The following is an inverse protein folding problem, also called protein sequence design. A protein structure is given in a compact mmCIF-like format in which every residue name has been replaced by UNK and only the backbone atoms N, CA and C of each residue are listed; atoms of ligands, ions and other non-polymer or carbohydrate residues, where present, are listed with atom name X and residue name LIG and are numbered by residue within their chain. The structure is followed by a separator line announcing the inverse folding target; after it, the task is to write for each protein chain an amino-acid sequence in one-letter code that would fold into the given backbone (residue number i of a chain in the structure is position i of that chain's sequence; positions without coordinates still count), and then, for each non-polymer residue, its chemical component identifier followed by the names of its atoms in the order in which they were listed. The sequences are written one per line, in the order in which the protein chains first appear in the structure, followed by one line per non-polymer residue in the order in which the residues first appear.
data_IF_651270651051
#
_entry.id   IF_651270651051
#
_cell.length_a   1.000
_cell.length_b   1.000
_cell.length_c   1.000
_cell.angle_alpha   90.00
_cell.angle_beta   90.00
_cell.angle_gamma   90.00
#
_symmetry.space_group_name_H-M   'P 1'
#
loop_
_entity.id
_entity.type
_entity.pdbx_description
1 polymer ?
#
# COMPACT_ATOMS: atom_id res chain seq x y z
N UNK A 1 4.57 -22.93 4.21
CA UNK A 1 4.40 -21.01 4.85
C UNK A 1 2.61 -21.18 4.69
N UNK A 2 2.52 -20.20 5.52
CA UNK A 2 1.18 -19.55 5.32
C UNK A 2 1.25 -18.27 3.86
N UNK A 3 0.36 -18.71 3.11
CA UNK A 3 0.09 -18.28 1.92
C UNK A 3 -0.46 -16.56 1.80
N UNK A 4 -1.09 -16.22 3.52
CA UNK A 4 -1.25 -14.72 3.37
C UNK A 4 -0.36 -13.89 3.40
N UNK A 5 0.75 -14.67 3.93
CA UNK A 5 2.00 -13.34 4.00
C UNK A 5 2.35 -12.70 2.83
N UNK A 6 2.82 -13.79 2.19
CA UNK A 6 2.93 -13.61 0.20
C UNK A 6 2.28 -13.06 -0.48
N UNK A 7 0.69 -13.02 0.13
CA UNK A 7 -0.37 -12.25 -1.23
C UNK A 7 -0.68 -10.92 -0.22
N UNK A 8 0.19 -10.74 0.71
CA UNK A 8 0.11 -9.46 1.46
C UNK A 8 1.00 -8.21 1.33
N UNK A 9 2.27 -9.17 0.63
CA UNK A 9 3.65 -8.38 0.21
C UNK A 9 2.94 -8.23 -1.47
N UNK A 10 2.66 -9.30 -2.53
CA UNK A 10 2.02 -8.98 -3.55
C UNK A 10 0.72 -8.17 -2.98
N UNK A 11 0.05 -7.77 -2.52
CA UNK A 11 -1.31 -6.28 -2.51
C UNK A 11 -0.59 -5.52 -2.31
N UNK A 12 0.79 -5.14 -1.52
CA UNK A 12 1.00 -3.95 -1.35
C UNK A 12 1.86 -3.79 -2.63
N UNK A 13 2.34 -4.25 -3.18
CA UNK A 13 2.91 -4.27 -4.53
C UNK A 13 2.00 -3.54 -6.17
N UNK A 14 1.09 -4.31 -5.76
CA UNK A 14 0.02 -4.34 -6.31
C UNK A 14 -1.23 -2.79 -6.55
N UNK A 15 -0.80 -2.05 -4.99
CA UNK A 15 -1.57 -0.96 -4.53
C UNK A 15 -0.69 0.25 -3.72
N UNK A 16 0.78 -0.13 -3.47
CA UNK A 16 1.34 1.03 -2.38
C UNK A 16 0.90 1.02 -1.07
N UNK A 17 -0.02 0.20 -0.35
CA UNK A 17 -0.82 0.29 1.06
C UNK A 17 0.25 0.52 1.69
N UNK A 18 0.41 1.42 2.76
CA UNK A 18 1.57 1.67 3.68
C UNK A 18 0.95 0.18 4.44
N UNK A 19 2.55 0.17 5.65
CA UNK A 19 2.34 -1.14 6.61
C UNK A 19 1.42 -1.74 7.54
N UNK A 20 0.88 -0.48 7.98
CA UNK A 20 0.64 -0.08 9.10
C UNK A 20 -1.27 -0.06 8.64
N UNK A 21 -1.64 0.21 7.13
CA UNK A 21 -2.93 0.35 6.62
C UNK A 21 -3.26 -1.50 6.38
N UNK A 22 -2.59 -2.02 6.12
CA UNK A 22 -2.34 -3.02 5.31
C UNK A 22 -2.68 -4.28 6.89
N UNK A 23 -1.64 -3.81 7.94
CA UNK A 23 -1.93 -4.73 8.92
C UNK A 23 -2.84 -4.17 9.98
N UNK A 24 -3.90 -3.34 9.42
CA UNK A 24 -5.09 -2.98 10.40
C UNK A 24 -6.90 -4.03 9.05
N UNK A 25 -5.95 -3.97 7.69
CA UNK A 25 -7.06 -4.43 6.83
C UNK A 25 -7.81 -5.30 7.02
N UNK A 26 -9.19 -5.54 6.77
CA UNK A 26 -10.16 -6.62 7.38
C UNK A 26 -11.01 -6.71 5.91
N UNK A 27 -11.53 -8.49 5.49
CA UNK A 27 -12.07 -8.74 4.28
C UNK A 27 -13.34 -7.98 4.04
N UNK A 28 -13.88 -7.39 4.95
CA UNK A 28 -15.09 -6.20 5.28
C UNK A 28 -14.86 -5.02 3.96
N UNK A 29 -13.36 -4.57 4.07
CA UNK A 29 -12.80 -3.25 3.50
C UNK A 29 -12.56 -4.01 2.05
N UNK A 30 -12.46 -5.28 1.80
CA UNK A 30 -12.26 -5.64 0.38
C UNK A 30 -13.63 -6.20 -0.49
N UNK A 31 -13.82 -5.64 -1.28
CA UNK A 31 -14.68 -5.86 -2.55
C UNK A 31 -14.37 -6.19 -3.86
N UNK A 32 -14.53 -7.63 -3.56
CA UNK A 32 -13.56 -8.61 -4.67
C UNK A 32 -14.66 -7.78 -6.13
N UNK A 33 -16.02 -7.45 -5.97
CA UNK A 33 -16.85 -6.91 -7.35
C UNK A 33 -16.84 -6.30 -7.81
N UNK A 34 -16.72 -4.86 -6.61
CA UNK A 34 -16.10 -3.51 -7.07
C UNK A 34 -14.73 -3.55 -7.68
N UNK A 35 -13.65 -4.37 -7.27
CA UNK A 35 -12.33 -4.38 -7.67
C UNK A 35 -11.90 -3.23 -6.58
N UNK A 36 -11.92 -2.96 -5.29
CA UNK A 36 -11.58 -2.25 -4.50
C UNK A 36 -11.22 -2.48 -2.91
N UNK A 37 -10.34 -2.10 -2.83
CA UNK A 37 -9.78 -2.04 -0.88
C UNK A 37 -10.25 -0.36 -0.61
N UNK A 38 -11.00 -0.57 0.38
CA UNK A 38 -11.33 0.73 1.13
C UNK A 38 -10.23 0.76 2.28
N UNK A 39 -9.80 1.70 2.55
CA UNK A 39 -8.55 2.32 3.62
C UNK A 39 -9.44 3.20 4.64
N UNK A 40 -9.60 2.65 5.82
CA UNK A 40 -10.38 2.88 6.68
C UNK A 40 -9.79 3.30 7.92
N UNK A 41 -8.47 2.28 8.71
CA UNK A 41 -7.90 1.71 9.28
C UNK A 41 -6.86 2.09 9.39
N UNK A 42 -5.78 2.34 9.89
CA UNK A 42 -4.40 1.94 10.04
C UNK A 42 -3.63 1.55 11.69
N UNK A 43 -2.95 0.52 11.85
CA UNK A 43 -2.37 0.25 13.26
C UNK A 43 -1.19 0.97 13.23
N UNK A 44 -1.17 1.35 14.77
CA UNK A 44 -0.23 2.53 14.69
C UNK A 44 0.56 1.94 16.43
N UNK A 45 1.89 2.00 16.00
CA UNK A 45 2.51 2.06 17.62
C UNK A 45 2.39 3.29 18.26
N UNK A 46 1.93 3.94 19.14
CA UNK A 46 1.97 4.91 20.34
C UNK A 46 3.18 4.56 21.56
N UNK A 47 3.39 5.58 21.89
CA UNK A 47 3.95 5.84 23.09
C UNK A 47 3.09 5.95 24.23
N UNK A 48 3.29 5.45 25.21
CA UNK A 48 2.37 5.15 26.51
C UNK A 48 2.76 5.96 27.38
N UNK A 49 2.25 7.08 27.88
CA UNK A 49 3.27 8.34 28.64
C UNK A 49 2.32 7.87 30.31
N UNK A 50 1.66 7.75 30.62
CA UNK A 50 0.98 6.74 31.40
C UNK A 50 1.75 5.98 32.55
N UNK A 51 2.67 5.58 32.26
CA UNK A 51 3.61 4.74 32.58
C UNK A 51 4.97 5.29 33.07
N UNK A 52 5.29 5.39 34.32
CA UNK A 52 6.80 6.36 34.87
C UNK A 52 7.77 6.18 34.59
N UNK A 53 8.19 4.40 34.46
CA UNK A 53 9.04 3.71 33.84
C UNK A 53 9.02 2.79 32.63
N UNK A 54 9.81 2.59 31.48
CA UNK A 54 10.24 2.26 30.52
C UNK A 54 9.65 2.44 29.69
N UNK A 55 9.98 2.83 28.45
CA UNK A 55 9.01 2.87 26.94
C UNK A 55 8.24 2.06 26.88
N UNK A 56 7.26 1.88 27.41
CA UNK A 56 6.28 1.06 26.45
C UNK A 56 5.11 1.56 25.87
N UNK A 57 4.87 0.77 24.98
CA UNK A 57 4.50 1.42 23.29
C UNK A 57 2.81 0.25 23.50
N UNK A 58 1.78 1.09 23.26
CA UNK A 58 0.68 0.69 23.02
C UNK A 58 0.54 0.33 21.01
N UNK A 59 -0.34 -0.72 21.15
CA UNK A 59 -0.57 -1.09 19.76
C UNK A 59 -2.00 -0.47 19.53
N UNK A 60 -2.46 0.75 18.44
CA UNK A 60 -3.92 1.47 18.77
C UNK A 60 -4.59 1.09 17.09
N UNK A 61 -4.86 0.13 16.66
CA UNK A 61 -5.78 0.75 15.39
C UNK A 61 -7.13 1.38 15.15
N UNK A 62 -6.68 2.49 14.48
CA UNK A 62 -7.84 3.82 14.51
C UNK A 62 -7.76 3.90 13.07
N UNK A 63 -8.54 5.47 13.09
CA UNK A 63 -8.61 5.93 11.69
C UNK A 63 -7.07 6.94 11.48
N UNK A 64 -6.23 6.41 10.37
CA UNK A 64 -4.98 7.43 9.68
C UNK A 64 -5.30 8.53 9.85
N UNK A 65 -3.30 8.93 10.73
CA UNK A 65 -3.66 10.15 10.94
C UNK A 65 -4.15 11.67 10.09
N UNK A 66 -4.31 11.45 8.29
CA UNK A 66 -5.06 12.67 8.11
C UNK A 66 -6.57 11.98 7.01
N UNK A 67 -7.33 12.45 6.82
CA UNK A 67 -8.61 12.52 6.13
C UNK A 67 -8.87 12.42 4.79
N UNK A 68 -7.46 12.62 3.96
CA UNK A 68 -6.56 12.06 3.22
C UNK A 68 -6.52 10.62 2.90
N UNK A 69 -5.47 10.19 4.15
CA UNK A 69 -5.34 9.08 4.23
C UNK A 69 -7.06 7.92 4.00
N UNK A 70 -7.82 7.95 4.31
CA UNK A 70 -9.24 7.37 4.35
C UNK A 70 -9.37 7.68 2.49
N UNK A 71 -9.26 6.20 1.98
CA UNK A 71 -9.59 6.25 0.46
C UNK A 71 -9.84 4.91 0.12
N UNK A 72 -10.24 4.90 -1.23
CA UNK A 72 -10.54 3.94 -2.07
C UNK A 72 -9.44 3.46 -2.96
N UNK A 73 -8.50 2.52 -2.89
CA UNK A 73 -7.95 1.93 -4.36
C UNK A 73 -8.56 1.07 -5.03
N UNK A 74 -8.17 1.30 -6.39
CA UNK A 74 -8.77 0.33 -7.11
C UNK A 74 -7.86 -0.64 -7.48
N UNK A 75 -8.33 -2.16 -7.72
CA UNK A 75 -7.77 -3.17 -7.82
C UNK A 75 -7.06 -3.45 -9.23
N UNK A 76 -6.02 -4.04 -9.70
CA UNK A 76 -6.40 -4.83 -10.82
C UNK A 76 -6.89 -6.19 -10.91
N UNK A 77 -7.04 -6.74 -12.23
CA UNK A 77 -7.30 -8.10 -12.27
C UNK A 77 -6.49 -8.92 -11.62
N UNK A 78 -5.38 -9.09 -11.75
CA UNK A 78 -4.54 -9.58 -10.45
C UNK A 78 -4.68 -9.49 -9.19
N UNK A 79 -4.87 -8.68 -8.85
CA UNK A 79 -5.01 -7.76 -7.31
C UNK A 79 -6.47 -8.64 -6.78
N UNK A 80 -7.58 -8.38 -7.48
CA UNK A 80 -8.73 -9.26 -7.67
C UNK A 80 -9.17 -10.80 -7.21
N UNK A 81 -8.07 -11.46 -8.37
CA UNK A 81 -7.81 -12.67 -8.43
C UNK A 81 -7.23 -13.54 -7.25
N UNK A 82 -6.09 -12.63 -6.72
CA UNK A 82 -5.49 -13.00 -5.79
C UNK A 82 -6.18 -13.05 -4.36
N UNK A 83 -6.99 -11.62 -4.13
CA UNK A 83 -8.33 -11.69 -3.02
C UNK A 83 -9.35 -12.64 -2.94
N UNK A 84 -9.61 -13.04 -4.46
CA UNK A 84 -10.58 -14.39 -4.43
C UNK A 84 -10.51 -15.30 -3.32
N UNK A 85 -9.06 -15.90 -4.55
CA UNK A 85 -8.49 -16.87 -3.87
C UNK A 85 -8.24 -17.25 -2.45
N UNK A 86 -7.77 -15.85 -1.52
CA UNK A 86 -7.62 -16.01 -0.08
C UNK A 86 -8.91 -15.82 0.70
N UNK A 87 -10.26 -15.29 -0.01
CA UNK A 87 -11.13 -14.58 0.76
C UNK A 87 -11.82 -15.83 2.05
N UNK A 88 -11.77 -15.27 3.06
CA UNK A 88 -12.03 -16.49 4.25
C UNK A 88 -13.26 -16.50 3.78
N UNK A 89 -14.48 -17.16 4.85
CA UNK A 89 -15.78 -16.93 5.20
C UNK A 89 -16.26 -15.91 6.32
N UNK A 90 -15.22 -15.71 6.79
CA UNK A 90 -15.55 -14.83 8.11
C UNK A 90 -14.76 -13.36 7.30
N UNK A 91 -15.55 -12.32 6.89
CA UNK A 91 -15.47 -10.99 7.12
C UNK A 91 -14.78 -9.64 7.90
N UNK A 92 -14.87 -10.55 9.30
CA UNK A 92 -14.11 -9.62 9.77
C UNK A 92 -12.56 -10.38 10.23
N UNK A 93 -12.35 -11.25 9.66
CA UNK A 93 -10.87 -11.65 9.62
C UNK A 93 -9.78 -10.44 8.67
N UNK A 94 -8.46 -10.52 9.26
CA UNK A 94 -7.56 -9.80 8.81
C UNK A 94 -7.04 -9.94 7.43
N UNK A 95 -6.91 -9.40 6.26
CA UNK A 95 -6.05 -9.93 5.40
C UNK A 95 -5.12 -10.80 5.23
N UNK A 96 -4.07 -10.64 5.99
CA UNK A 96 -2.69 -11.23 6.11
C UNK A 96 -2.54 -12.31 7.65
N UNK A 97 -3.86 -12.56 8.24
CA UNK A 97 -4.13 -13.44 9.08
C UNK A 97 -4.85 -14.99 8.61
N UNK A 98 -5.80 -14.30 7.82
CA UNK A 98 -7.05 -15.48 7.47
C UNK A 98 -7.86 -15.48 8.94
N UNK A 99 -7.81 -14.95 10.20
CA UNK A 99 -8.01 -14.77 11.34
C UNK A 99 -8.45 -13.30 11.77
N UNK A 100 -9.43 -13.32 12.74
CA UNK A 100 -9.73 -11.92 13.55
C UNK A 100 -8.53 -11.66 14.53
N UNK A 101 -7.26 -11.90 14.69
CA UNK A 101 -6.23 -11.67 15.09
C UNK A 101 -5.29 -10.75 14.13
N UNK A 102 -5.07 -9.78 14.17
CA UNK A 102 -4.28 -8.98 13.12
C UNK A 102 -2.59 -9.32 13.70
N UNK A 103 -2.05 -9.03 12.11
CA UNK A 103 -0.29 -8.74 12.61
C UNK A 103 0.23 -7.67 12.73
N UNK A 104 1.51 -7.63 13.43
CA UNK A 104 1.96 -6.41 13.68
C UNK A 104 2.77 -5.68 12.41
N UNK A 105 3.60 -4.55 12.58
CA UNK A 105 4.78 -4.41 11.22
C UNK A 105 5.35 -4.79 11.42
N UNK A 106 5.88 -5.04 12.60
CA UNK A 106 7.30 -5.51 12.26
C UNK A 106 7.36 -6.94 12.11
N UNK A 107 6.56 -7.98 12.82
CA UNK A 107 6.76 -9.15 12.17
C UNK A 107 6.48 -9.42 10.57
N UNK A 108 5.47 -8.62 9.74
CA UNK A 108 5.34 -8.25 8.37
C UNK A 108 6.64 -8.13 7.54
N UNK A 109 6.88 -6.66 8.35
CA UNK A 109 8.82 -6.42 7.71
C UNK A 109 9.44 -7.52 8.23
N UNK A 110 9.75 -8.33 9.30
CA UNK A 110 11.02 -9.57 9.28
C UNK A 110 10.87 -10.49 8.29
N UNK A 111 8.88 -11.42 8.02
CA UNK A 111 8.91 -11.76 7.04
C UNK A 111 9.43 -11.28 5.52
N UNK A 112 9.35 -9.72 5.21
CA UNK A 112 9.46 -9.70 4.13
C UNK A 112 11.17 -10.08 3.62
N UNK A 113 11.99 -9.50 4.85
CA UNK A 113 13.12 -9.37 4.64
C UNK A 113 13.97 -10.90 4.46
N UNK A 114 12.98 -11.63 5.21
CA UNK A 114 13.51 -13.36 5.12
C UNK A 114 13.53 -13.43 3.62
N UNK A 115 11.98 -12.95 3.25
CA UNK A 115 11.52 -13.37 1.89
C UNK A 115 12.97 -13.02 0.66
N UNK A 116 13.03 -11.63 0.96
CA UNK A 116 13.93 -10.88 0.18
C UNK A 116 15.39 -11.50 0.21
N UNK A 117 16.10 -11.67 1.16
CA UNK A 117 17.13 -12.58 1.69
C UNK A 117 17.57 -13.47 1.03
N UNK A 118 16.58 -14.52 0.84
CA UNK A 118 16.16 -15.47 0.13
C UNK A 118 16.74 -15.87 -1.24
N UNK A 119 16.06 -14.29 -1.78
CA UNK A 119 15.77 -14.01 -3.20
C UNK A 119 17.08 -13.36 -3.81
N UNK A 120 18.08 -13.21 -2.64
CA UNK A 120 19.42 -12.44 -2.70
C UNK A 120 19.34 -10.70 -2.93
N UNK A 121 18.40 -9.82 -2.37
CA UNK A 121 17.97 -8.91 -1.98
C UNK A 121 18.15 -8.29 -0.84
N UNK A 122 18.97 -7.50 -0.37
CA UNK A 122 19.10 -7.10 1.21
C UNK A 122 18.50 -5.67 0.81
N UNK A 123 18.40 -5.36 2.07
CA UNK A 123 18.07 -3.79 2.66
C UNK A 123 16.66 -3.36 2.54
N UNK A 124 15.84 -4.49 1.65
CA UNK A 124 14.31 -4.32 1.41
C UNK A 124 13.46 -4.24 2.20
N UNK A 125 13.12 -3.05 2.51
CA UNK A 125 12.17 -2.24 3.49
C UNK A 125 10.44 -2.36 2.94
N UNK A 126 9.64 -2.61 3.97
CA UNK A 126 8.39 -2.56 3.43
C UNK A 126 7.93 -1.37 2.64
N UNK A 127 8.56 -0.25 3.05
CA UNK A 127 8.17 1.11 2.12
C UNK A 127 8.78 1.17 0.74
N UNK A 128 9.70 0.24 0.48
CA UNK A 128 10.34 0.01 -0.82
C UNK A 128 9.06 -0.18 -1.60
N UNK A 129 8.17 -1.25 -0.97
CA UNK A 129 7.42 -2.13 -1.93
C UNK A 129 6.16 -0.90 -3.06
N UNK A 130 6.15 -0.07 -1.70
CA UNK A 130 5.42 1.23 -2.40
C UNK A 130 5.84 2.39 -2.99
N UNK A 131 7.28 2.67 -2.55
CA UNK A 131 8.13 2.85 -3.71
C UNK A 131 8.16 2.03 -4.96
N UNK A 132 8.07 1.09 -5.24
CA UNK A 132 8.00 0.33 -6.58
C UNK A 132 6.78 0.58 -7.10
N UNK A 133 5.55 0.39 -7.23
CA UNK A 133 4.64 0.86 -7.02
C UNK A 133 4.79 1.73 -7.49
N UNK A 134 4.83 3.15 -7.32
CA UNK A 134 4.71 4.31 -7.16
C UNK A 134 5.16 4.77 -8.47
N UNK A 135 6.96 4.14 -8.59
CA UNK A 135 7.79 4.62 -9.16
C UNK A 135 7.35 3.85 -11.24
N UNK A 136 6.74 2.51 -11.06
CA UNK A 136 6.00 2.47 -11.76
C UNK A 136 4.45 2.48 -12.54
N UNK A 137 4.19 3.15 -11.67
CA UNK A 137 2.81 3.92 -11.89
C UNK A 137 3.07 4.70 -12.54
N UNK A 138 3.90 6.00 -12.21
CA UNK A 138 4.53 6.87 -12.97
C UNK A 138 4.91 6.59 -14.58
N UNK A 139 5.51 5.31 -14.51
CA UNK A 139 6.13 4.86 -16.11
C UNK A 139 5.12 4.61 -17.02
N UNK A 140 4.41 4.15 -16.12
CA UNK A 140 3.38 3.56 -17.33
C UNK A 140 2.33 4.56 -17.65
N UNK A 141 2.27 5.87 -17.05
CA UNK A 141 2.08 7.51 -16.99
C UNK A 141 0.58 7.64 -16.31
N UNK A 142 0.86 7.00 -15.20
CA UNK A 142 -0.46 7.42 -14.40
C UNK A 142 -0.50 8.65 -13.99
N UNK A 143 -1.59 9.38 -14.14
CA UNK A 143 -1.75 11.07 -13.59
C UNK A 143 -1.57 11.10 -12.25
N UNK A 144 -0.51 12.23 -11.69
CA UNK A 144 0.36 12.50 -10.58
C UNK A 144 -0.77 12.76 -9.35
N UNK A 145 -2.18 13.50 -10.16
CA UNK A 145 -3.34 13.66 -9.05
C UNK A 145 -4.03 12.37 -8.72
N UNK A 146 -4.39 11.59 -9.08
CA UNK A 146 -5.00 10.23 -9.54
C UNK A 146 -4.00 9.59 -8.53
N UNK A 147 -2.48 9.52 -8.92
CA UNK A 147 -1.34 8.71 -8.14
C UNK A 147 -1.51 9.12 -6.79
N UNK A 148 -1.35 10.21 -6.12
CA UNK A 148 -1.26 10.98 -4.95
C UNK A 148 -2.58 10.74 -4.09
N UNK A 149 -3.73 10.35 -4.83
CA UNK A 149 -4.85 9.98 -3.81
C UNK A 149 -4.77 8.57 -3.89
N UNK A 150 -4.72 7.48 -4.59
CA UNK A 150 -4.13 6.49 -4.43
C UNK A 150 -3.25 5.98 -3.30
N UNK A 151 -2.13 6.82 -3.39
CA UNK A 151 -1.09 6.41 -1.91
C UNK A 151 -1.76 7.08 -0.85
N UNK A 152 -3.16 8.28 -0.95
CA UNK A 152 -3.33 8.73 0.39
C UNK A 152 -1.76 9.82 0.94
N UNK A 153 -1.64 11.02 0.02
CA UNK A 153 -0.50 11.39 0.22
C UNK A 153 -1.48 13.17 0.45
N UNK A 154 -0.83 13.85 1.53
CA UNK A 154 -1.47 15.12 1.46
C UNK A 154 -1.52 16.11 0.70
N UNK A 155 -0.43 16.33 -0.10
CA UNK A 155 0.08 17.26 -1.10
C UNK A 155 0.27 16.30 -2.43
N UNK A 156 -0.06 16.56 -3.44
CA UNK A 156 0.01 16.70 -5.23
C UNK A 156 2.01 16.68 -4.59
N UNK A 157 2.13 17.77 -4.28
CA UNK A 157 3.86 17.57 -4.38
C UNK A 157 4.49 16.85 -3.69
N UNK A 158 4.14 16.32 -3.09
CA UNK A 158 4.83 14.92 -2.30
C UNK A 158 4.89 13.99 -3.22
N UNK A 159 4.32 13.43 -4.48
CA UNK A 159 4.31 12.71 -5.62
C UNK A 159 5.28 13.37 -5.91
N UNK A 160 4.83 14.63 -6.81
CA UNK A 160 6.01 15.13 -7.88
C UNK A 160 7.24 15.06 -7.19
N UNK A 161 7.44 15.54 -5.95
CA UNK A 161 9.02 15.70 -6.23
C UNK A 161 9.47 14.24 -5.52
N UNK A 162 8.89 13.61 -5.56
CA UNK A 162 9.48 12.06 -4.85
C UNK A 162 9.45 10.88 -6.22
N UNK A 163 8.71 11.01 -7.07
CA UNK A 163 8.60 10.15 -8.06
C UNK A 163 8.17 10.92 -9.80
N UNK A 164 8.01 12.05 -9.97
CA UNK A 164 8.39 12.52 -11.49
C UNK A 164 9.48 13.48 -11.77
N UNK A 165 10.56 12.41 -11.54
CA UNK A 165 11.81 13.36 -12.65
C UNK A 165 11.73 13.40 -14.10
N UNK A 166 11.23 14.34 -14.35
CA UNK A 166 10.84 14.54 -16.06
C UNK A 166 12.13 14.42 -17.22
N UNK A 167 12.27 13.37 -17.41
CA UNK A 167 13.39 12.74 -18.59
C UNK A 167 12.87 13.96 -19.31
N UNK A 168 14.27 14.37 -20.33
CA UNK A 168 13.86 15.12 -21.79
C UNK A 168 13.55 14.29 -22.68
N UNK A 169 13.60 12.92 -21.98
CA UNK A 169 12.82 12.21 -23.50
C UNK A 169 11.32 11.95 -23.10
N UNK A 170 11.07 12.17 -21.84
CA UNK A 170 9.09 12.19 -21.32
C UNK A 170 8.75 13.18 -21.84
N UNK A 171 9.46 14.58 -21.93
CA UNK A 171 9.26 15.57 -22.46
C UNK A 171 8.58 15.31 -23.73
N UNK A 172 9.91 14.93 -24.82
CA UNK A 172 9.48 15.12 -25.63
C UNK A 172 8.31 13.90 -26.32
N UNK A 173 8.41 12.93 -25.60
CA UNK A 173 7.34 12.04 -25.89
C UNK A 173 5.96 12.71 -25.69
N UNK A 174 5.74 13.34 -24.20
CA UNK A 174 4.51 14.22 -24.43
C UNK A 174 4.33 15.55 -25.41
N UNK A 175 5.32 15.98 -25.81
CA UNK A 175 5.12 16.78 -27.10
C UNK A 175 4.55 16.11 -28.17
N UNK A 176 5.27 15.27 -28.31
CA UNK A 176 4.60 14.40 -29.19
C UNK A 176 3.28 13.95 -29.34
N UNK A 177 2.75 13.79 -28.35
CA UNK A 177 1.22 13.30 -28.09
C UNK A 177 0.21 14.77 -28.70
N UNK A 178 0.75 15.57 -28.47
CA UNK A 178 0.19 17.22 -28.63
C UNK A 178 0.24 16.79 -30.21
N UNK A 179 0.34 16.14 -30.94
CA UNK A 179 -0.85 15.89 -32.28
C UNK A 179 -1.76 17.11 -33.12
N UNK A 180 -1.34 18.25 -32.77
CA UNK A 180 -2.32 19.16 -33.04
C UNK A 180 -3.62 18.84 -34.06
N UNK A 181 -4.59 19.17 -33.63
CA UNK A 181 -5.44 19.22 -33.89
C UNK A 181 -5.45 20.91 -34.83
N UNK A 182 -5.03 20.47 -36.51
CA UNK A 182 -5.66 21.35 -36.97
C UNK A 182 -3.89 22.30 -37.45
N UNK A 183 -2.99 22.16 -37.33
CA UNK A 183 -2.18 22.67 -37.82
C UNK A 183 -1.12 22.06 -39.01
#
# INVERSE_FOLDING_TARGET
MPIWYLAGILLALCTGIRIGELCALQWESVSTNDKAIRIAKALQRLHDTSVSQGARTRIVIGPPKSDTSVRTIPMTEYATGLCRRMKPQSSAAYVLTGTEAFMEPRTLQYRLEKYTQACGLEGVHFHTLRHTFATRAVEVGFEVKSLSEILGHTSVTITLDRYVHASLELKRDNMQKLKVVGL
#
